data_IF_396759470674
#
_entry.id   IF_396759470674
#
_cell.length_a   1.000
_cell.length_b   1.000
_cell.length_c   1.000
_cell.angle_alpha   90.00
_cell.angle_beta   90.00
_cell.angle_gamma   90.00
#
_symmetry.space_group_name_H-M   'P 1'
#
loop_
_entity.id
_entity.type
_entity.pdbx_description
1 polymer ?
#
# COMPACT_ATOMS: atom_id res chain seq x y z
N UNK A 1 -1.99 31.25 15.11
CA UNK A 1 -3.18 31.77 15.20
C UNK A 1 -4.08 31.41 13.73
N UNK A 2 -3.38 31.88 12.70
CA UNK A 2 -4.21 32.54 11.63
C UNK A 2 -4.24 31.46 10.59
N UNK A 3 -4.16 30.06 11.04
CA UNK A 3 -4.85 28.90 10.32
C UNK A 3 -5.71 28.40 10.92
N UNK A 4 -5.96 29.18 12.50
CA UNK A 4 -7.25 28.19 12.96
C UNK A 4 -8.49 29.13 13.28
N UNK A 5 -8.35 30.82 12.63
CA UNK A 5 -9.08 31.70 12.47
C UNK A 5 -9.22 30.86 11.05
N UNK A 6 -8.75 30.63 9.76
CA UNK A 6 -9.26 30.70 8.93
C UNK A 6 -10.36 29.22 8.55
N UNK A 7 -9.49 28.05 9.53
CA UNK A 7 -10.64 27.07 9.96
C UNK A 7 -11.92 27.07 10.60
N UNK A 8 -11.89 27.82 11.38
CA UNK A 8 -13.09 28.73 12.19
C UNK A 8 -13.88 29.32 11.61
N UNK A 9 -13.60 30.06 10.38
CA UNK A 9 -14.16 31.10 9.54
C UNK A 9 -15.02 29.69 8.39
N UNK A 10 -14.45 28.74 8.40
CA UNK A 10 -15.09 27.85 7.60
C UNK A 10 -16.30 26.93 7.84
N UNK A 11 -16.12 26.07 9.25
CA UNK A 11 -16.33 24.82 9.74
C UNK A 11 -16.76 25.12 10.82
N UNK A 12 -16.41 26.86 11.59
CA UNK A 12 -16.93 26.96 12.58
C UNK A 12 -16.59 26.47 14.53
N UNK A 13 -17.22 26.36 14.77
CA UNK A 13 -16.81 25.51 16.46
C UNK A 13 -16.75 24.32 16.17
N UNK A 14 -16.93 23.40 14.87
CA UNK A 14 -16.87 22.25 15.21
C UNK A 14 -15.38 21.56 15.21
N UNK A 15 -14.49 22.94 14.34
CA UNK A 15 -12.72 22.87 14.56
C UNK A 15 -12.55 22.28 15.61
N UNK A 16 -13.51 23.34 16.80
CA UNK A 16 -12.77 22.84 18.36
C UNK A 16 -13.68 21.82 18.99
N UNK A 17 -14.44 21.71 18.71
CA UNK A 17 -15.36 20.76 19.29
C UNK A 17 -15.23 19.44 18.83
N UNK A 18 -15.29 18.95 17.40
CA UNK A 18 -14.93 18.02 16.64
C UNK A 18 -13.94 17.96 15.81
N UNK A 19 -12.36 17.80 15.94
CA UNK A 19 -11.57 18.12 15.10
C UNK A 19 -11.55 16.81 14.25
N UNK A 20 -11.06 17.10 13.28
CA UNK A 20 -11.33 16.03 11.68
C UNK A 20 -10.38 15.28 12.44
N UNK A 21 -10.87 13.89 12.15
CA UNK A 21 -10.29 12.35 12.47
C UNK A 21 -9.61 12.27 11.14
N UNK A 22 -7.96 11.85 11.84
CA UNK A 22 -6.92 12.01 11.39
C UNK A 22 -7.05 10.18 10.96
N UNK A 23 -7.46 9.95 9.70
CA UNK A 23 -6.93 8.16 9.39
C UNK A 23 -5.70 8.45 8.04
N UNK A 24 -5.65 7.18 7.93
CA UNK A 24 -5.09 7.39 6.63
C UNK A 24 -5.31 7.99 4.84
N UNK A 25 -6.32 7.75 4.61
CA UNK A 25 -7.18 8.09 3.53
C UNK A 25 -7.43 9.84 3.50
N UNK A 26 -7.12 10.30 4.70
CA UNK A 26 -7.67 11.43 5.02
C UNK A 26 -6.47 11.88 5.12
N UNK A 27 -4.69 11.94 5.38
CA UNK A 27 -4.02 12.03 5.09
C UNK A 27 -3.64 12.02 3.92
N UNK A 28 -4.27 11.14 2.71
CA UNK A 28 -4.01 11.23 1.58
C UNK A 28 -4.47 12.05 0.79
N UNK A 29 -5.83 12.21 0.86
CA UNK A 29 -6.77 13.36 0.15
C UNK A 29 -6.07 14.84 0.86
N UNK A 30 -5.79 14.90 2.31
CA UNK A 30 -5.28 16.39 1.82
C UNK A 30 -3.95 16.94 1.88
N UNK A 31 -3.22 15.45 1.51
CA UNK A 31 -1.91 15.83 1.00
C UNK A 31 -2.08 16.14 -0.86
N UNK A 32 -2.42 15.28 -1.41
CA UNK A 32 -2.88 15.27 -2.44
C UNK A 32 -3.51 16.55 -3.10
N UNK A 33 -4.55 17.30 -2.34
CA UNK A 33 -5.28 18.36 -2.39
C UNK A 33 -4.12 19.72 -2.74
N UNK A 34 -3.46 19.39 -1.46
CA UNK A 34 -2.27 20.44 -0.74
C UNK A 34 -1.39 20.18 -2.00
N UNK A 35 -0.58 19.53 -2.68
CA UNK A 35 0.14 19.62 -3.64
C UNK A 35 0.07 19.61 -5.04
N UNK A 36 -1.51 19.55 -5.45
CA UNK A 36 -1.93 19.55 -6.36
C UNK A 36 -2.13 21.45 -6.78
N UNK A 37 -3.00 21.72 -5.71
CA UNK A 37 -3.44 23.26 -5.89
C UNK A 37 -2.07 23.87 -5.35
N UNK A 38 -0.76 23.92 -5.05
CA UNK A 38 -0.02 24.97 -4.11
C UNK A 38 -0.31 25.28 -2.97
N UNK A 39 -1.44 24.64 -2.47
CA UNK A 39 -2.21 25.66 -1.00
C UNK A 39 -0.87 25.80 0.13
N UNK A 40 -1.18 27.07 0.69
CA UNK A 40 -0.51 27.66 1.85
C UNK A 40 -1.61 26.83 2.93
N UNK A 41 -0.36 26.74 4.35
CA UNK A 41 -1.07 26.01 5.81
C UNK A 41 -2.59 26.56 5.72
N UNK A 42 -3.04 27.64 5.70
CA UNK A 42 -4.15 28.32 5.90
C UNK A 42 -5.13 27.91 5.18
N UNK A 43 -4.85 27.58 3.62
CA UNK A 43 -6.09 27.42 2.88
C UNK A 43 -6.16 25.68 3.11
N UNK A 44 -5.04 25.04 3.48
CA UNK A 44 -5.15 23.54 3.98
C UNK A 44 -6.19 23.97 5.29
N UNK A 45 -6.04 24.28 6.34
CA UNK A 45 -6.68 24.48 7.22
C UNK A 45 -8.42 25.10 7.30
N UNK A 46 -8.55 26.01 6.19
CA UNK A 46 -9.69 26.12 5.65
C UNK A 46 -10.14 25.18 5.06
N UNK A 47 -9.54 24.23 4.26
CA UNK A 47 -10.70 23.23 3.31
C UNK A 47 -10.30 21.98 4.39
N UNK A 48 -9.65 22.11 5.20
CA UNK A 48 -9.76 20.49 5.92
C UNK A 48 -10.15 20.41 7.61
N UNK A 49 -10.19 21.51 7.90
CA UNK A 49 -10.40 21.83 9.55
C UNK A 49 -9.37 21.49 10.34
N UNK A 50 -8.16 21.28 9.38
CA UNK A 50 -6.43 20.90 10.47
C UNK A 50 -5.86 21.98 10.17
N UNK A 51 -5.18 21.92 11.47
CA UNK A 51 -4.05 23.11 11.90
C UNK A 51 -2.87 22.43 12.25
N UNK A 52 -2.39 21.18 11.74
CA UNK A 52 -1.15 20.85 12.58
C UNK A 52 -0.20 20.68 11.16
N UNK A 53 0.33 22.38 11.63
CA UNK A 53 1.37 22.29 10.28
C UNK A 53 2.75 21.49 10.13
N UNK A 54 3.24 20.57 11.69
CA UNK A 54 4.43 19.85 11.07
C UNK A 54 3.89 18.76 10.61
N UNK A 55 2.74 17.87 10.72
CA UNK A 55 2.03 16.78 9.97
C UNK A 55 1.91 16.92 8.94
N UNK A 56 0.95 18.47 8.35
CA UNK A 56 1.04 18.87 7.10
C UNK A 56 2.27 18.60 5.93
N UNK A 57 3.40 19.42 6.88
CA UNK A 57 4.41 19.19 5.98
C UNK A 57 5.21 17.99 5.69
N UNK A 58 4.90 17.10 6.69
CA UNK A 58 5.41 15.87 6.98
C UNK A 58 4.51 15.14 5.72
N UNK A 59 3.35 15.19 5.92
CA UNK A 59 2.67 14.35 4.82
C UNK A 59 2.33 14.61 3.47
N UNK A 60 2.80 16.33 3.24
CA UNK A 60 3.50 16.33 1.86
C UNK A 60 4.50 15.95 1.86
N UNK A 61 5.84 15.87 2.72
CA UNK A 61 6.95 15.77 1.90
C UNK A 61 6.82 14.04 1.85
N UNK A 62 5.96 13.42 2.57
CA UNK A 62 5.71 11.55 2.14
C UNK A 62 4.92 11.50 0.77
N UNK A 63 4.39 11.94 0.54
CA UNK A 63 3.06 12.34 -0.59
C UNK A 63 4.42 12.35 -1.88
N UNK A 64 4.86 13.69 -1.90
CA UNK A 64 6.14 13.64 -2.94
C UNK A 64 6.99 12.90 -3.15
N UNK A 65 7.41 12.06 -1.62
CA UNK A 65 8.93 11.02 -2.09
C UNK A 65 8.27 9.48 -2.62
N UNK A 66 6.70 9.34 -1.78
CA UNK A 66 6.52 7.95 -1.88
C UNK A 66 5.00 7.99 -2.37
N UNK A 67 4.27 8.90 -2.90
CA UNK A 67 2.79 8.95 -3.42
C UNK A 67 1.81 8.51 -2.16
N UNK A 68 0.83 8.36 -2.99
CA UNK A 68 -0.30 8.33 -1.99
C UNK A 68 -0.52 6.90 -1.27
N UNK A 69 0.83 6.06 -1.39
CA UNK A 69 1.17 4.57 -0.98
C UNK A 69 2.10 4.92 0.40
N UNK A 70 3.11 5.72 0.10
CA UNK A 70 3.74 6.08 1.47
C UNK A 70 3.17 6.75 2.33
N UNK A 71 2.02 7.54 2.66
CA UNK A 71 0.75 7.93 3.66
C UNK A 71 0.09 6.54 3.68
N UNK A 72 -0.64 5.77 3.21
CA UNK A 72 -1.09 4.82 3.75
C UNK A 72 -0.30 3.79 4.29
N UNK A 73 0.99 3.56 4.46
CA UNK A 73 2.16 3.11 5.02
C UNK A 73 2.26 3.46 6.19
N UNK A 74 1.79 4.11 6.84
CA UNK A 74 2.11 4.96 7.94
C UNK A 74 1.28 4.27 9.04
N UNK A 75 2.01 3.07 9.76
CA UNK A 75 1.26 3.19 10.90
C UNK A 75 1.11 3.77 12.15
N UNK A 76 -0.05 4.03 12.79
CA UNK A 76 -0.26 4.77 14.15
C UNK A 76 0.95 4.14 14.99
N UNK A 77 1.20 4.79 16.08
CA UNK A 77 2.16 4.27 17.08
C UNK A 77 4.02 4.61 16.80
N UNK A 78 4.69 4.12 17.80
CA UNK A 78 5.86 4.23 17.92
C UNK A 78 6.62 3.04 17.18
N UNK A 79 7.34 3.00 16.32
CA UNK A 79 7.94 1.65 15.38
C UNK A 79 8.50 0.64 16.58
N UNK A 80 8.39 -0.38 16.42
CA UNK A 80 8.77 -1.33 17.51
C UNK A 80 10.29 -1.17 17.62
N UNK A 81 10.93 -1.21 18.56
CA UNK A 81 12.45 -0.23 19.05
C UNK A 81 13.52 -1.80 18.82
N UNK A 82 12.63 -3.21 18.29
CA UNK A 82 13.55 -4.42 18.26
C UNK A 82 14.14 -4.50 17.33
N UNK A 83 15.58 -4.60 16.91
CA UNK A 83 15.90 -4.88 15.48
C UNK A 83 15.52 -6.02 14.74
N UNK A 84 14.74 -5.32 14.19
CA UNK A 84 14.17 -6.41 12.94
C UNK A 84 14.40 -7.01 11.93
N UNK A 85 16.24 -7.03 12.14
CA UNK A 85 17.25 -7.47 11.06
C UNK A 85 17.03 -9.39 11.68
N UNK A 86 16.36 -9.66 12.70
CA UNK A 86 16.64 -11.21 12.87
C UNK A 86 14.43 -11.66 12.50
N UNK A 87 14.11 -11.12 12.17
CA UNK A 87 12.52 -11.20 12.17
C UNK A 87 12.47 -11.23 10.72
N UNK A 88 12.97 -9.75 9.67
CA UNK A 88 12.88 -9.96 8.30
C UNK A 88 13.74 -10.76 8.00
N UNK A 89 15.19 -11.31 8.40
CA UNK A 89 15.63 -12.71 7.67
C UNK A 89 15.00 -13.79 7.93
N UNK A 90 14.34 -14.30 8.83
CA UNK A 90 13.39 -15.21 9.04
C UNK A 90 12.44 -15.52 8.12
N UNK A 91 11.70 -14.03 7.74
CA UNK A 91 10.87 -13.75 6.90
C UNK A 91 11.25 -14.36 5.16
N UNK A 92 12.52 -13.78 4.79
CA UNK A 92 13.28 -14.08 3.71
C UNK A 92 13.41 -15.48 3.53
N UNK A 93 14.40 -16.12 4.46
CA UNK A 93 14.57 -17.22 4.45
C UNK A 93 13.00 -18.46 4.07
N UNK A 94 12.42 -18.20 4.82
CA UNK A 94 10.51 -18.90 4.75
C UNK A 94 10.07 -19.05 3.69
N UNK A 95 9.99 -17.13 2.61
CA UNK A 95 9.53 -17.09 1.77
C UNK A 95 10.70 -17.86 0.15
N UNK A 96 11.49 -18.03 0.51
CA UNK A 96 12.96 -18.50 -0.22
C UNK A 96 12.35 -20.00 -0.57
N UNK A 97 12.15 -20.59 0.80
CA UNK A 97 11.90 -22.10 0.89
C UNK A 97 10.79 -22.79 0.04
N UNK A 98 9.75 -21.44 0.15
CA UNK A 98 8.44 -21.57 -0.39
C UNK A 98 8.83 -21.68 -1.97
N UNK A 99 8.89 -20.63 -2.57
CA UNK A 99 9.29 -20.56 -3.52
C UNK A 99 10.26 -22.03 -4.65
N UNK A 100 10.91 -22.11 -3.63
CA UNK A 100 11.94 -23.39 -3.78
C UNK A 100 10.80 -25.07 -3.96
N UNK A 101 10.08 -24.65 -3.11
CA UNK A 101 8.98 -25.79 -3.50
C UNK A 101 8.27 -25.54 -4.22
N UNK A 102 7.45 -24.65 -4.51
CA UNK A 102 6.91 -24.54 -5.72
C UNK A 102 7.41 -24.84 -6.61
N UNK A 103 8.67 -24.04 -7.51
CA UNK A 103 9.67 -24.49 -8.21
C UNK A 103 9.27 -25.56 -8.81
N UNK A 104 10.06 -26.91 -7.83
CA UNK A 104 10.05 -28.37 -7.83
C UNK A 104 8.58 -29.04 -8.00
N UNK A 105 7.41 -28.58 -7.23
CA UNK A 105 6.25 -28.71 -8.13
C UNK A 105 5.25 -28.40 -9.43
N UNK A 106 5.98 -27.44 -9.60
CA UNK A 106 5.69 -26.89 -10.95
C UNK A 106 6.36 -27.61 -11.74
N UNK A 107 7.85 -27.92 -11.96
CA UNK A 107 8.53 -29.12 -12.88
C UNK A 107 7.62 -30.15 -13.17
N UNK A 108 7.66 -31.33 -12.03
CA UNK A 108 6.99 -32.36 -11.95
C UNK A 108 5.66 -32.30 -12.64
N UNK A 109 4.79 -31.21 -12.30
CA UNK A 109 3.30 -30.94 -13.17
C UNK A 109 3.68 -30.94 -14.97
N UNK A 110 4.98 -30.15 -15.48
CA UNK A 110 4.97 -30.06 -16.44
C UNK A 110 5.74 -30.82 -16.99
N UNK A 111 6.83 -31.85 -16.23
CA UNK A 111 7.08 -33.38 -16.75
C UNK A 111 5.97 -34.30 -17.10
N UNK A 112 5.13 -34.44 -16.01
CA UNK A 112 3.86 -35.49 -16.11
C UNK A 112 3.03 -34.70 -17.11
N UNK A 113 2.70 -33.47 -17.51
CA UNK A 113 2.13 -33.16 -18.49
C UNK A 113 2.13 -33.72 -19.90
N UNK A 114 4.03 -33.02 -20.08
CA UNK A 114 4.26 -34.04 -21.13
C UNK A 114 3.63 -35.25 -21.97
N UNK A 115 4.67 -36.35 -20.37
CA UNK A 115 4.18 -37.23 -21.15
C UNK A 115 2.63 -38.19 -20.73
N UNK A 116 1.71 -37.49 -20.45
CA UNK A 116 0.15 -37.32 -20.57
C UNK A 116 -0.16 -37.19 -22.34
N UNK A 117 0.13 -36.15 -22.76
CA UNK A 117 0.27 -35.49 -23.95
C UNK A 117 0.68 -36.06 -25.15
N UNK A 118 2.31 -37.02 -24.73
CA UNK A 118 2.79 -38.30 -25.76
C UNK A 118 1.82 -39.15 -25.33
N UNK A 119 1.22 -39.89 -24.44
CA UNK A 119 0.56 -40.64 -24.48
C UNK A 119 -1.27 -40.87 -25.01
N UNK A 120 -1.57 -39.65 -25.05
CA UNK A 120 -2.69 -39.06 -25.79
C UNK A 120 -3.07 -39.38 -27.25
N UNK A 121 -1.55 -38.77 -27.61
CA UNK A 121 -1.27 -38.61 -29.28
C UNK A 121 -0.86 -39.90 -29.98
N UNK A 122 -0.03 -41.02 -29.46
CA UNK A 122 -0.20 -42.50 -29.86
C UNK A 122 -1.35 -42.90 -29.82
N UNK A 123 -2.42 -43.13 -28.49
CA UNK A 123 -3.35 -43.31 -28.50
C UNK A 123 -4.48 -43.51 -29.61
N UNK A 124 -4.68 -42.00 -29.54
CA UNK A 124 -5.55 -41.42 -31.02
C UNK A 124 -4.77 -42.04 -32.25
N UNK A 125 -3.53 -41.92 -32.93
CA UNK A 125 -2.71 -42.53 -33.59
C UNK A 125 -3.52 -44.17 -33.52
N UNK A 126 -3.45 -44.27 -33.13
CA UNK A 126 -3.51 -46.40 -32.87
C UNK A 126 -4.91 -46.49 -33.13
N UNK A 127 -5.84 -45.47 -32.67
CA UNK A 127 -7.02 -45.41 -32.77
C UNK A 127 -7.79 -44.84 -34.27
N UNK A 128 -6.95 -44.07 -34.96
CA UNK A 128 -6.90 -43.97 -36.52
C UNK A 128 -6.52 -45.44 -37.27
N UNK A 129 -5.57 -45.77 -37.08
CA UNK A 129 -5.13 -47.03 -37.72
C UNK A 129 -5.47 -48.21 -37.84
N UNK A 130 -7.03 -48.23 -36.67
CA UNK A 130 -8.13 -50.20 -36.47
C UNK A 130 -9.15 -49.23 -37.43
N UNK A 131 -9.39 -48.13 -38.12
CA UNK A 131 -9.91 -48.11 -38.85
C UNK A 131 -9.94 -48.25 -40.87
#
# INVERSE_FOLDING_TARGET
MQMLAAAYRTHGTDVLLNPPKVTSEYRVKLARWAEKTGASYTEVAAKFGYVGIQQIMAWRKIYRQKGPNGLLSITKGRKPSMDNKKRLKKKNIRKKASKTTDQQRIKELEDENQELRIKLEASKLLASMKQ
#
